data_IF_014047270388
#
_entry.id   IF_014047270388
#
_cell.length_a   1.000
_cell.length_b   1.000
_cell.length_c   1.000
_cell.angle_alpha   90.00
_cell.angle_beta   90.00
_cell.angle_gamma   90.00
#
_symmetry.space_group_name_H-M   'P 1'
#
loop_
_entity.id
_entity.type
_entity.pdbx_description
1 polymer ?
#
# COMPACT_ATOMS: atom_id res chain seq x y z
N UNK A 1 14.98 -29.46 33.21
CA UNK A 1 14.46 -29.18 32.23
C UNK A 1 13.39 -28.14 32.76
N UNK A 2 11.73 -28.36 33.38
CA UNK A 2 11.30 -27.55 32.89
C UNK A 2 11.38 -26.07 33.78
N UNK A 3 11.76 -26.33 35.01
CA UNK A 3 12.39 -25.07 36.04
C UNK A 3 12.72 -24.13 34.70
N UNK A 4 14.04 -24.80 34.02
CA UNK A 4 14.97 -23.79 33.33
C UNK A 4 14.26 -23.14 31.94
N UNK A 5 13.23 -23.57 31.82
CA UNK A 5 12.21 -22.79 30.85
C UNK A 5 11.26 -22.26 31.60
N UNK A 6 10.95 -22.09 32.78
CA UNK A 6 10.18 -21.70 33.77
C UNK A 6 11.06 -20.30 33.92
N UNK A 7 12.09 -20.52 33.95
CA UNK A 7 12.91 -18.77 34.75
C UNK A 7 13.36 -17.96 33.47
N UNK A 8 13.74 -18.76 32.32
CA UNK A 8 13.61 -17.90 30.92
C UNK A 8 12.62 -17.80 30.80
N UNK A 9 11.08 -18.00 30.75
CA UNK A 9 10.05 -17.08 29.91
C UNK A 9 9.52 -16.31 31.21
N UNK A 10 9.66 -16.64 32.03
CA UNK A 10 9.11 -15.74 33.63
C UNK A 10 10.57 -13.97 33.39
N UNK A 11 11.78 -14.17 32.72
CA UNK A 11 12.44 -13.42 32.75
C UNK A 11 11.95 -12.48 31.75
N UNK A 12 11.72 -13.20 30.25
CA UNK A 12 11.23 -12.46 29.43
C UNK A 12 9.90 -11.74 29.11
N UNK A 13 9.21 -12.28 30.34
CA UNK A 13 7.64 -11.75 30.79
C UNK A 13 8.07 -10.51 31.78
N UNK A 14 8.65 -10.76 32.47
CA UNK A 14 9.12 -9.70 33.76
C UNK A 14 10.14 -8.57 32.78
N UNK A 15 10.85 -9.10 31.88
CA UNK A 15 11.75 -7.72 31.10
C UNK A 15 11.45 -6.55 30.74
N UNK A 16 9.90 -6.86 30.19
CA UNK A 16 9.23 -5.55 30.04
C UNK A 16 8.47 -4.89 30.81
N UNK A 17 8.34 -5.11 31.91
CA UNK A 17 7.99 -4.63 33.38
C UNK A 17 8.92 -4.02 33.99
N UNK A 18 10.17 -4.52 33.89
CA UNK A 18 11.27 -4.03 34.70
C UNK A 18 11.41 -2.47 33.62
N UNK A 19 11.76 -2.65 32.12
CA UNK A 19 11.73 -1.58 31.52
C UNK A 19 10.89 -0.39 31.84
N UNK A 20 9.51 -0.78 31.87
CA UNK A 20 8.62 0.50 32.55
C UNK A 20 9.09 1.03 33.48
N UNK A 21 9.66 0.73 34.59
CA UNK A 21 9.48 0.85 36.21
C UNK A 21 10.67 1.19 36.39
N UNK A 22 11.91 1.43 35.16
CA UNK A 22 13.18 1.72 35.46
C UNK A 22 13.42 2.46 34.32
N UNK A 23 12.74 3.03 33.52
CA UNK A 23 12.89 4.20 32.61
C UNK A 23 14.02 4.15 31.59
N UNK A 24 14.34 2.58 31.68
CA UNK A 24 15.72 2.21 30.95
C UNK A 24 15.33 0.94 30.17
N UNK A 25 16.22 1.12 29.07
CA UNK A 25 16.00 -0.33 27.74
C UNK A 25 16.95 -1.57 28.48
N UNK A 26 16.32 -2.41 28.62
CA UNK A 26 17.26 -3.67 29.36
C UNK A 26 17.80 -5.02 28.00
N UNK A 27 18.71 -4.71 27.98
CA UNK A 27 19.46 -6.42 27.22
C UNK A 27 18.71 -7.28 27.97
N UNK A 28 17.84 -7.87 27.03
CA UNK A 28 16.95 -9.33 27.34
C UNK A 28 18.21 -10.39 27.23
N UNK A 29 19.45 -10.22 26.92
CA UNK A 29 20.46 -10.93 26.34
C UNK A 29 21.54 -10.87 27.39
N UNK A 30 21.92 -9.87 28.02
CA UNK A 30 22.54 -10.25 28.65
C UNK A 30 21.91 -10.02 30.15
N UNK A 31 20.81 -9.96 30.54
CA UNK A 31 20.18 -10.48 31.90
C UNK A 31 20.00 -11.61 31.75
N UNK A 32 19.53 -12.52 30.71
CA UNK A 32 19.86 -14.26 30.58
C UNK A 32 21.00 -14.13 30.71
N UNK A 33 21.95 -13.82 30.28
CA UNK A 33 23.69 -14.74 30.61
C UNK A 33 23.94 -14.36 32.22
N UNK A 34 23.39 -13.25 32.58
CA UNK A 34 23.90 -12.87 33.86
C UNK A 34 22.84 -13.59 35.20
N UNK A 35 21.60 -14.48 34.90
CA UNK A 35 20.38 -15.47 35.26
C UNK A 35 21.54 -16.23 35.50
N UNK A 36 21.46 -16.74 34.02
CA UNK A 36 21.71 -18.21 33.94
C UNK A 36 23.31 -18.39 34.78
N UNK A 37 24.49 -17.66 34.76
CA UNK A 37 25.47 -17.36 35.23
C UNK A 37 25.43 -17.54 36.51
N UNK A 38 24.53 -16.59 37.16
CA UNK A 38 24.07 -16.93 38.60
C UNK A 38 23.58 -18.16 39.15
N UNK A 39 22.39 -18.78 38.08
CA UNK A 39 22.30 -20.11 38.76
C UNK A 39 23.40 -21.50 38.55
N UNK A 40 24.13 -21.03 37.34
CA UNK A 40 25.33 -22.02 37.72
C UNK A 40 26.19 -21.81 38.77
N UNK A 41 26.58 -20.34 39.24
CA UNK A 41 27.22 -20.07 40.07
C UNK A 41 26.69 -20.73 41.68
N UNK A 42 24.70 -20.94 41.74
CA UNK A 42 23.88 -21.38 42.93
C UNK A 42 23.86 -22.51 42.66
N UNK A 43 24.15 -23.34 41.49
CA UNK A 43 23.85 -24.74 41.97
C UNK A 43 25.62 -25.28 41.77
N UNK A 44 26.64 -24.64 42.16
CA UNK A 44 28.09 -25.26 42.55
C UNK A 44 27.53 -25.25 43.91
N UNK A 45 27.15 -24.45 44.70
CA UNK A 45 27.08 -24.16 46.19
C UNK A 45 25.88 -24.81 46.84
N UNK A 46 25.13 -25.94 45.83
CA UNK A 46 23.82 -26.37 46.15
C UNK A 46 23.15 -25.94 45.99
N UNK A 47 22.22 -24.62 45.88
CA UNK A 47 21.63 -23.41 45.94
C UNK A 47 20.75 -24.18 44.95
N UNK A 48 19.51 -23.47 45.13
CA UNK A 48 17.75 -23.66 44.38
C UNK A 48 18.56 -22.45 42.58
N UNK A 49 17.58 -22.80 41.71
CA UNK A 49 17.45 -22.10 40.59
C UNK A 49 16.67 -20.63 41.25
N UNK A 50 17.56 -19.69 41.05
CA UNK A 50 16.98 -18.40 41.03
C UNK A 50 16.08 -17.75 39.93
N UNK A 51 15.39 -16.36 39.83
CA UNK A 51 15.17 -15.87 39.23
C UNK A 51 15.11 -14.15 39.56
N UNK A 52 14.70 -13.29 38.48
CA UNK A 52 14.34 -12.06 39.06
C UNK A 52 13.09 -11.96 39.92
N UNK A 53 13.26 -11.23 40.90
CA UNK A 53 11.92 -10.46 42.04
C UNK A 53 11.85 -8.98 40.93
N UNK A 54 11.02 -9.28 40.66
CA UNK A 54 10.54 -7.77 39.40
C UNK A 54 9.98 -6.55 40.93
N UNK A 55 8.95 -7.10 41.74
CA UNK A 55 8.31 -6.55 43.01
C UNK A 55 9.66 -5.60 44.09
N UNK A 56 10.89 -6.60 44.33
CA UNK A 56 11.54 -6.22 45.28
C UNK A 56 12.69 -4.95 44.40
N UNK A 57 12.90 -4.91 42.90
CA UNK A 57 13.28 -4.79 41.89
C UNK A 57 13.22 -2.84 42.20
N UNK A 58 11.62 -3.49 41.84
CA UNK A 58 10.27 -1.94 41.72
C UNK A 58 10.76 -1.29 42.97
N UNK A 59 10.76 -1.62 44.22
CA UNK A 59 10.19 -1.00 45.02
C UNK A 59 12.18 -0.11 45.92
N UNK A 60 12.74 -0.76 45.26
CA UNK A 60 14.49 -0.84 45.54
C UNK A 60 14.39 0.70 44.92
N UNK A 61 14.05 0.70 43.83
CA UNK A 61 14.16 1.36 42.60
C UNK A 61 13.07 3.23 43.21
N UNK A 62 12.18 2.76 43.67
CA UNK A 62 11.28 3.74 44.15
C UNK A 62 11.89 4.00 45.88
N UNK A 63 12.76 3.10 46.21
CA UNK A 63 13.32 3.63 47.69
C UNK A 63 15.02 4.98 47.11
N UNK A 64 14.81 4.69 45.96
CA UNK A 64 15.86 5.67 45.55
C UNK A 64 17.41 4.53 45.22
N UNK A 65 17.29 3.75 45.49
CA UNK A 65 18.18 2.95 45.64
C UNK A 65 18.42 1.93 44.41
N UNK A 66 19.13 2.90 42.87
CA UNK A 66 19.22 1.51 41.79
C UNK A 66 20.56 1.28 41.65
N UNK A 67 21.33 1.28 42.94
CA UNK A 67 22.82 0.69 42.58
C UNK A 67 23.29 -0.87 43.07
N UNK A 68 24.04 -1.15 41.97
CA UNK A 68 24.25 -2.69 42.01
C UNK A 68 24.86 -3.53 43.47
N UNK A 69 24.85 -2.48 44.34
CA UNK A 69 25.11 -2.14 45.97
C UNK A 69 24.10 -2.93 46.73
N UNK A 70 22.45 -2.74 46.25
CA UNK A 70 21.64 -3.14 46.70
C UNK A 70 21.49 -4.56 46.91
N UNK A 71 22.43 -5.19 45.73
CA UNK A 71 22.29 -6.62 45.43
C UNK A 71 22.92 -7.84 46.57
N UNK A 72 24.04 -6.73 46.56
CA UNK A 72 25.53 -7.20 47.63
C UNK A 72 24.70 -6.94 48.70
N UNK A 73 24.04 -6.12 49.41
CA UNK A 73 23.94 -5.89 50.36
C UNK A 73 23.11 -6.84 51.00
N UNK A 74 21.53 -7.04 50.38
CA UNK A 74 21.14 -7.85 50.25
C UNK A 74 21.43 -9.35 50.46
N UNK A 75 22.63 -10.26 49.83
CA UNK A 75 23.16 -11.11 49.37
C UNK A 75 23.73 -11.13 50.96
N UNK A 76 24.76 -10.13 51.74
CA UNK A 76 25.20 -9.81 52.65
C UNK A 76 23.78 -10.30 53.53
N UNK A 77 22.76 -9.88 54.24
CA UNK A 77 21.76 -9.60 54.84
C UNK A 77 20.99 -11.12 55.07
N UNK A 78 21.31 -11.70 53.39
CA UNK A 78 20.30 -13.18 53.66
C UNK A 78 21.60 -14.10 54.23
N UNK A 79 23.11 -14.10 53.58
CA UNK A 79 24.06 -14.63 54.98
C UNK A 79 24.01 -14.32 55.98
N UNK A 80 23.89 -13.21 56.86
CA UNK A 80 24.10 -13.34 57.84
C UNK A 80 22.60 -13.77 58.63
N UNK A 81 21.61 -13.87 58.05
CA UNK A 81 20.29 -14.51 58.73
C UNK A 81 20.42 -16.01 58.56
N UNK A 82 21.34 -16.45 57.26
CA UNK A 82 21.09 -17.99 56.99
C UNK A 82 22.80 -18.36 58.66
N UNK A 83 23.88 -17.58 58.70
CA UNK A 83 24.68 -17.82 60.19
C UNK A 83 24.20 -17.53 61.53
N UNK A 84 23.43 -16.34 61.39
CA UNK A 84 22.32 -16.34 63.10
C UNK A 84 20.97 -15.97 63.29
N UNK A 85 20.35 -16.02 62.32
CA UNK A 85 19.04 -16.12 62.17
C UNK A 85 18.08 -17.26 61.92
N UNK A 86 18.09 -18.51 62.17
CA UNK A 86 17.78 -19.66 62.27
C UNK A 86 17.10 -20.05 63.47
N UNK A 87 17.00 -18.63 64.58
CA UNK A 87 16.27 -19.45 65.84
C UNK A 87 14.95 -18.13 65.70
N UNK A 88 15.20 -17.12 64.79
CA UNK A 88 14.38 -15.97 64.94
C UNK A 88 13.58 -16.40 63.65
N UNK A 89 13.61 -16.71 62.57
CA UNK A 89 12.54 -17.39 61.23
C UNK A 89 12.15 -18.66 61.83
N UNK A 90 12.34 -19.55 62.84
CA UNK A 90 11.60 -21.02 63.60
C UNK A 90 10.35 -20.07 64.47
N UNK A 91 10.82 -18.83 64.71
CA UNK A 91 9.62 -18.10 65.75
C UNK A 91 8.34 -17.41 64.58
N UNK A 92 8.76 -17.45 63.02
CA UNK A 92 7.97 -16.91 62.23
C UNK A 92 6.84 -17.82 61.96
N UNK A 93 5.90 -16.98 61.95
CA UNK A 93 4.19 -17.82 61.79
C UNK A 93 3.89 -18.45 60.37
N UNK A 94 4.19 -19.41 59.98
CA UNK A 94 3.46 -20.36 58.91
C UNK A 94 2.11 -19.60 58.49
N UNK A 95 1.34 -18.71 59.24
CA UNK A 95 0.14 -18.54 58.69
C UNK A 95 0.30 -17.57 57.61
N UNK A 96 1.23 -16.97 58.45
CA UNK A 96 1.70 -15.53 57.38
C UNK A 96 1.62 -15.39 56.21
N UNK A 97 3.22 -16.35 55.95
CA UNK A 97 3.34 -17.04 54.29
C UNK A 97 2.32 -17.39 53.70
N UNK A 98 1.75 -18.40 54.29
CA UNK A 98 0.38 -18.98 53.94
C UNK A 98 -0.73 -17.74 53.12
N UNK A 99 -0.69 -17.46 53.97
CA UNK A 99 -2.19 -16.22 54.03
C UNK A 99 -1.11 -15.20 52.43
N UNK A 100 -0.45 -14.60 52.68
CA UNK A 100 0.69 -14.11 51.54
C UNK A 100 0.36 -14.55 50.39
N UNK A 101 0.47 -15.36 50.11
CA UNK A 101 0.70 -16.61 49.51
C UNK A 101 -0.95 -16.73 48.38
N UNK A 102 -1.41 -17.16 49.99
CA UNK A 102 -2.96 -16.91 49.37
C UNK A 102 -4.03 -15.14 48.40
N UNK A 103 -3.49 -14.48 49.24
CA UNK A 103 -4.19 -13.17 48.94
C UNK A 103 -3.36 -12.41 47.42
N UNK A 104 -1.67 -13.45 46.94
CA UNK A 104 -0.89 -12.98 45.96
C UNK A 104 -2.09 -13.91 44.98
N UNK A 105 -2.31 -14.99 44.79
CA UNK A 105 -3.04 -15.65 44.25
C UNK A 105 -4.39 -15.39 43.48
N UNK A 106 -5.12 -14.79 45.23
CA UNK A 106 -6.68 -14.14 44.81
C UNK A 106 -6.55 -13.06 44.18
N UNK A 107 -5.24 -12.15 44.29
CA UNK A 107 -5.06 -10.76 43.71
C UNK A 107 -4.98 -10.68 42.03
N UNK A 108 -3.88 -11.79 41.53
CA UNK A 108 -4.19 -11.99 40.22
C UNK A 108 -5.41 -12.83 39.50
N UNK A 109 -6.10 -13.42 40.48
CA UNK A 109 -7.33 -13.97 39.97
C UNK A 109 -7.92 -13.09 39.20
N UNK A 110 -8.40 -11.96 40.65
CA UNK A 110 -8.94 -11.12 40.74
C UNK A 110 -8.30 -9.93 39.22
N UNK A 111 -7.64 -9.84 39.50
CA UNK A 111 -7.47 -8.70 38.23
C UNK A 111 -7.40 -9.44 36.65
N UNK A 112 -6.66 -10.68 36.25
CA UNK A 112 -7.06 -11.55 34.97
C UNK A 112 -8.15 -12.03 34.54
N UNK A 113 -9.25 -12.23 35.55
CA UNK A 113 -10.36 -13.25 35.46
C UNK A 113 -11.57 -12.07 35.45
N UNK A 114 -11.91 -11.33 36.66
CA UNK A 114 -12.45 -10.91 37.24
C UNK A 114 -12.37 -9.43 35.94
N UNK A 115 -11.53 -8.64 36.43
CA UNK A 115 -11.11 -7.61 36.24
C UNK A 115 -10.79 -7.48 34.64
N UNK A 116 -10.27 -8.39 33.87
CA UNK A 116 -10.50 -8.46 32.46
C UNK A 116 -11.94 -9.02 31.21
N UNK A 117 -12.93 -9.01 32.67
CA UNK A 117 -14.54 -9.53 31.51
C UNK A 117 -15.03 -8.23 31.16
N UNK A 118 -14.40 -7.32 31.37
CA UNK A 118 -15.05 -5.90 30.45
C UNK A 118 -13.86 -4.93 30.15
N UNK A 119 -13.27 -5.18 29.89
CA UNK A 119 -11.48 -5.28 29.25
C UNK A 119 -11.15 -5.96 28.22
N UNK A 120 -12.18 -7.00 27.68
CA UNK A 120 -11.11 -8.30 26.68
C UNK A 120 -12.31 -8.36 25.86
N UNK A 121 -12.17 -8.49 24.26
CA UNK A 121 -12.81 -9.00 23.94
C UNK A 121 -12.93 -10.63 24.13
N UNK A 122 -14.39 -11.09 23.63
CA UNK A 122 -14.93 -12.34 24.38
C UNK A 122 -14.25 -13.62 24.03
N UNK A 123 -13.78 -13.70 23.07
CA UNK A 123 -12.72 -14.45 22.58
C UNK A 123 -10.96 -14.36 23.25
N UNK A 124 -11.04 -13.37 23.79
CA UNK A 124 -9.69 -13.52 24.34
C UNK A 124 -9.63 -13.58 25.50
N UNK A 125 -11.12 -13.22 26.09
CA UNK A 125 -11.62 -13.62 27.55
C UNK A 125 -11.55 -15.04 27.96
N UNK A 126 -12.28 -16.13 26.78
CA UNK A 126 -12.59 -17.44 26.70
C UNK A 126 -11.12 -17.68 26.87
N UNK A 127 -10.21 -17.61 26.03
CA UNK A 127 -8.74 -17.91 25.94
C UNK A 127 -8.48 -18.19 27.59
N UNK A 128 -8.51 -16.62 28.08
CA UNK A 128 -7.50 -16.75 29.55
C UNK A 128 -8.32 -18.01 30.43
N UNK A 129 -9.53 -18.20 30.33
CA UNK A 129 -10.24 -19.15 30.97
C UNK A 129 -10.27 -20.73 31.05
N UNK A 130 -9.78 -20.87 29.67
CA UNK A 130 -9.56 -21.88 28.76
C UNK A 130 -7.86 -22.58 29.46
N UNK A 131 -7.05 -21.75 29.72
CA UNK A 131 -5.34 -21.49 30.19
C UNK A 131 -5.60 -22.06 31.54
N UNK A 132 -6.12 -21.00 31.98
CA UNK A 132 -6.46 -21.67 33.68
C UNK A 132 -7.26 -22.87 34.25
N UNK A 133 -8.23 -23.51 33.18
CA UNK A 133 -8.41 -24.58 33.57
C UNK A 133 -7.47 -25.80 33.18
N UNK A 134 -6.50 -25.05 32.35
CA UNK A 134 -5.34 -25.97 31.74
C UNK A 134 -4.65 -26.37 32.43
N UNK A 135 -4.31 -24.93 33.41
CA UNK A 135 -3.56 -25.08 34.74
C UNK A 135 -3.40 -25.67 36.02
N UNK A 136 -5.15 -25.64 36.40
CA UNK A 136 -5.87 -26.39 37.45
C UNK A 136 -5.95 -27.61 37.18
N UNK A 137 -6.03 -27.73 35.91
CA UNK A 137 -6.17 -29.45 35.81
C UNK A 137 -5.22 -30.48 35.07
N UNK A 138 -4.06 -29.90 34.73
CA UNK A 138 -3.09 -30.87 33.57
C UNK A 138 -1.50 -30.10 34.29
N UNK A 139 -0.86 -28.79 34.50
CA UNK A 139 -0.03 -28.32 34.90
C UNK A 139 -0.22 -26.94 34.12
N UNK A 140 1.10 -26.30 34.75
CA UNK A 140 1.12 -25.35 34.44
C UNK A 140 1.92 -24.77 32.97
N UNK A 141 3.25 -26.26 32.90
CA UNK A 141 3.56 -25.76 31.62
C UNK A 141 3.13 -26.11 30.71
N UNK A 142 1.71 -26.34 30.24
CA UNK A 142 0.69 -26.71 29.42
C UNK A 142 0.08 -25.85 29.12
N UNK A 143 -0.26 -25.65 30.10
CA UNK A 143 -0.77 -24.11 30.19
C UNK A 143 -0.09 -22.95 29.08
N UNK A 144 1.01 -22.92 29.65
CA UNK A 144 2.22 -21.59 29.12
C UNK A 144 1.95 -22.27 27.04
N UNK A 145 2.04 -23.75 26.92
CA UNK A 145 2.40 -23.79 26.06
C UNK A 145 0.78 -23.65 24.70
N UNK A 146 -0.06 -24.16 25.77
CA UNK A 146 -1.96 -23.84 24.95
C UNK A 146 -1.48 -22.56 24.99
N UNK A 147 -1.36 -21.46 25.71
CA UNK A 147 -1.88 -19.92 25.46
C UNK A 147 -0.89 -19.41 24.43
N UNK A 148 0.38 -19.74 24.22
CA UNK A 148 1.42 -18.90 23.19
C UNK A 148 0.84 -20.42 21.70
N UNK A 149 -0.23 -20.87 21.70
CA UNK A 149 -0.45 -21.59 20.18
C UNK A 149 -1.75 -20.17 20.33
N UNK A 150 -2.69 -20.78 21.22
CA UNK A 150 -3.74 -19.49 21.11
C UNK A 150 -3.11 -18.79 21.03
N UNK A 151 -2.49 -17.59 21.26
CA UNK A 151 -1.86 -16.23 20.99
C UNK A 151 -1.44 -16.12 19.37
N UNK A 152 -0.75 -17.04 18.95
CA UNK A 152 -0.27 -17.52 17.48
C UNK A 152 -1.02 -17.88 16.72
N UNK A 153 -2.17 -18.50 17.10
CA UNK A 153 -3.69 -18.76 16.16
C UNK A 153 -4.67 -17.29 15.97
N UNK A 154 -4.49 -16.34 17.37
CA UNK A 154 -5.30 -15.32 17.21
C UNK A 154 -4.79 -14.29 16.53
N UNK A 155 -3.58 -14.44 16.18
CA UNK A 155 -2.59 -13.29 15.62
C UNK A 155 -2.86 -13.58 14.14
N UNK A 156 -2.74 -15.03 13.89
CA UNK A 156 -3.28 -15.19 12.38
C UNK A 156 -4.48 -15.08 11.67
N UNK A 157 -5.69 -14.95 12.58
CA UNK A 157 -7.06 -15.10 12.34
C UNK A 157 -7.29 -13.15 12.39
N UNK A 158 -6.38 -12.54 13.09
CA UNK A 158 -6.87 -11.02 13.47
C UNK A 158 -6.17 -10.15 12.38
N UNK A 159 -4.68 -11.24 11.46
CA UNK A 159 -4.11 -10.28 10.28
C UNK A 159 -4.95 -11.23 9.55
N UNK A 160 -5.38 -12.22 9.53
CA UNK A 160 -6.71 -12.46 7.91
C UNK A 160 -7.70 -11.65 8.12
N UNK A 161 -8.07 -10.67 8.83
CA UNK A 161 -9.17 -10.23 8.43
C UNK A 161 -8.97 -9.05 8.00
N UNK A 162 -8.32 -8.40 7.93
CA UNK A 162 -7.00 -7.02 7.13
C UNK A 162 -7.45 -7.48 6.00
N UNK A 163 -8.59 -6.58 5.25
CA UNK A 163 -8.73 -6.58 3.63
C UNK A 163 -7.82 -6.03 3.17
N UNK A 164 -7.68 -6.73 2.51
CA UNK A 164 -6.49 -6.56 1.08
C UNK A 164 -6.95 -5.58 0.21
N UNK A 165 -8.36 -6.02 -0.24
CA UNK A 165 -8.77 -4.56 -1.05
C UNK A 165 -9.14 -3.24 -0.47
N UNK A 166 -8.51 -2.58 -0.84
CA UNK A 166 -8.91 -0.96 -0.22
C UNK A 166 -9.79 -0.60 -0.67
N UNK A 167 -9.83 -0.27 -2.04
CA UNK A 167 -11.27 -0.19 -2.52
C UNK A 167 -11.25 -0.77 -4.09
N UNK A 168 -12.64 -0.18 -4.62
CA UNK A 168 -13.02 -1.05 -5.63
C UNK A 168 -13.63 0.03 -6.86
N UNK A 169 -13.24 0.08 -7.73
CA UNK A 169 -13.76 1.43 -8.80
C UNK A 169 -14.47 0.20 -10.31
N UNK A 170 -15.33 0.97 -11.12
CA UNK A 170 -15.32 0.50 -11.91
C UNK A 170 -14.83 1.56 -13.25
N UNK A 171 -14.55 0.87 -14.61
CA UNK A 171 -14.44 1.12 -15.52
C UNK A 171 -14.91 2.94 -15.72
N UNK A 172 -16.43 2.82 -15.31
CA UNK A 172 -17.10 3.79 -15.40
C UNK A 172 -16.16 5.08 -15.02
N UNK A 173 -15.39 5.23 -13.55
CA UNK A 173 -14.98 5.97 -12.95
C UNK A 173 -13.27 5.48 -13.14
N UNK A 174 -12.85 4.98 -13.14
CA UNK A 174 -11.32 4.54 -13.87
C UNK A 174 -11.30 4.14 -15.17
N UNK A 175 -10.24 5.76 -15.41
CA UNK A 175 -9.75 5.88 -16.79
C UNK A 175 -8.22 6.32 -16.62
N UNK A 176 -7.42 5.70 -17.87
CA UNK A 176 -6.67 5.94 -18.53
C UNK A 176 -6.11 7.37 -18.29
N UNK A 177 -5.11 7.95 -18.40
CA UNK A 177 -4.15 9.36 -18.81
C UNK A 177 -4.24 9.28 -20.53
N UNK A 178 -5.03 8.29 -21.39
CA UNK A 178 -4.92 8.94 -22.64
C UNK A 178 -6.01 9.75 -22.53
N UNK A 179 -6.03 10.50 -23.59
CA UNK A 179 -7.00 11.53 -23.73
C UNK A 179 -7.56 10.85 -25.26
N UNK A 180 -9.14 10.46 -24.65
CA UNK A 180 -10.26 9.80 -25.31
C UNK A 180 -10.90 11.32 -26.22
N UNK A 181 -11.95 10.78 -27.48
CA UNK A 181 -12.59 11.63 -27.85
C UNK A 181 -13.51 12.04 -27.10
N UNK A 182 -14.80 12.67 -27.42
CA UNK A 182 -16.04 12.62 -26.64
C UNK A 182 -16.36 11.18 -26.62
N UNK A 183 -16.69 11.17 -27.82
CA UNK A 183 -17.58 9.46 -28.43
C UNK A 183 -16.85 8.56 -27.82
N UNK A 184 -15.63 8.13 -27.75
CA UNK A 184 -14.60 7.36 -27.23
C UNK A 184 -14.97 7.31 -25.52
N UNK A 185 -15.03 8.58 -24.91
CA UNK A 185 -15.46 8.42 -23.37
C UNK A 185 -16.83 8.04 -23.35
N UNK A 186 -17.34 8.41 -24.03
CA UNK A 186 -19.29 8.39 -23.85
C UNK A 186 -19.02 6.62 -24.26
N UNK A 187 -18.88 6.48 -25.25
CA UNK A 187 -18.78 4.19 -25.27
C UNK A 187 -18.13 3.74 -23.88
N UNK A 188 -17.04 4.45 -23.65
CA UNK A 188 -16.60 3.63 -22.45
C UNK A 188 -17.05 3.73 -21.08
N UNK A 189 -17.70 4.86 -20.97
CA UNK A 189 -19.21 4.88 -19.91
C UNK A 189 -19.78 4.29 -19.61
N UNK A 190 -20.71 4.30 -21.10
CA UNK A 190 -21.91 2.83 -21.01
C UNK A 190 -21.57 1.61 -21.20
N UNK A 191 -19.74 1.02 -21.36
CA UNK A 191 -19.62 -0.19 -21.57
C UNK A 191 -18.63 0.05 -19.72
N UNK A 192 -19.06 0.88 -18.65
CA UNK A 192 -17.99 1.27 -17.46
C UNK A 192 -18.37 -0.15 -16.46
N UNK A 193 -19.51 -0.84 -16.56
CA UNK A 193 -19.73 -2.17 -15.79
C UNK A 193 -19.07 -2.78 -15.91
N UNK A 194 -18.43 -3.06 -17.59
CA UNK A 194 -17.55 -4.06 -17.75
C UNK A 194 -16.36 -4.38 -17.34
N UNK A 195 -15.67 -3.88 -16.53
CA UNK A 195 -14.14 -4.11 -16.07
C UNK A 195 -14.47 -3.21 -14.31
N UNK A 196 -14.22 -4.31 -13.59
CA UNK A 196 -14.05 -4.33 -11.91
C UNK A 196 -12.49 -4.38 -11.51
N UNK A 197 -12.21 -3.05 -11.16
CA UNK A 197 -10.63 -2.35 -10.48
C UNK A 197 -10.72 -2.63 -9.26
N UNK A 198 -9.80 -2.99 -8.49
CA UNK A 198 -9.36 -3.06 -6.94
C UNK A 198 -7.96 -3.41 -6.66
N UNK A 199 -8.05 -2.11 -6.20
CA UNK A 199 -6.70 -1.53 -5.47
C UNK A 199 -6.14 -2.61 -4.33
N UNK A 200 -5.21 -3.00 -4.81
CA UNK A 200 -4.52 -3.99 -3.34
C UNK A 200 -3.63 -3.29 -2.23
N UNK A 201 -3.99 -3.70 -1.17
CA UNK A 201 -2.71 -3.01 0.02
C UNK A 201 -2.06 -4.34 0.79
N UNK A 202 -1.05 -3.91 1.47
CA UNK A 202 -0.73 -5.08 2.73
C UNK A 202 0.29 -6.02 2.31
N UNK A 203 0.10 -7.09 2.74
CA UNK A 203 0.84 -8.61 2.26
C UNK A 203 -0.01 -9.38 1.77
N UNK A 204 0.34 -9.88 0.70
CA UNK A 204 -1.17 -11.27 0.19
C UNK A 204 -0.43 -12.59 0.70
N UNK A 205 -1.57 -13.03 1.92
CA UNK A 205 -1.34 -14.31 2.44
C UNK A 205 -2.10 -15.24 2.11
N UNK A 206 -2.62 -16.56 2.32
CA UNK A 206 -3.37 -17.74 2.09
C UNK A 206 -4.52 -16.96 2.92
N UNK A 207 -4.99 -16.84 3.80
CA UNK A 207 -6.42 -15.97 4.25
C UNK A 207 -6.75 -14.55 3.54
N UNK A 208 -6.12 -13.88 3.35
CA UNK A 208 -6.26 -12.63 2.43
C UNK A 208 -6.18 -12.84 0.93
N UNK A 209 -5.73 -14.12 0.39
CA UNK A 209 -6.26 -14.22 -1.06
C UNK A 209 -7.33 -14.95 -1.02
N UNK A 210 -8.13 -16.11 -0.08
CA UNK A 210 -9.41 -16.53 -0.01
C UNK A 210 -10.46 -15.21 -0.11
N UNK A 211 -10.16 -14.29 0.66
CA UNK A 211 -11.07 -13.14 1.03
C UNK A 211 -11.52 -12.35 -0.07
N UNK A 212 -10.31 -12.07 -1.16
CA UNK A 212 -9.49 -11.29 -2.51
C UNK A 212 -10.82 -12.39 -3.14
N UNK A 213 -10.47 -14.01 -3.31
CA UNK A 213 -10.92 -14.56 -4.09
C UNK A 213 -12.40 -14.49 -4.22
N UNK A 214 -13.60 -14.93 -2.88
CA UNK A 214 -14.53 -14.85 -2.73
C UNK A 214 -15.24 -13.15 -2.44
N UNK A 215 -14.84 -12.17 -2.88
CA UNK A 215 -14.78 -10.77 -3.03
C UNK A 215 -15.27 -10.82 -4.77
N UNK A 216 -14.36 -11.34 -5.32
CA UNK A 216 -14.45 -11.53 -6.64
C UNK A 216 -15.38 -12.50 -7.22
N UNK A 217 -15.38 -13.31 -6.55
CA UNK A 217 -16.59 -14.62 -7.21
C UNK A 217 -18.38 -13.97 -6.59
N UNK A 218 -18.25 -13.38 -5.33
CA UNK A 218 -19.70 -12.55 -5.25
C UNK A 218 -19.89 -11.42 -6.18
N UNK A 219 -18.77 -10.50 -6.82
CA UNK A 219 -19.17 -9.67 -7.77
C UNK A 219 -19.32 -10.37 -9.44
N UNK A 220 -18.88 -11.22 -9.50
CA UNK A 220 -19.12 -12.02 -10.66
C UNK A 220 -20.94 -12.65 -10.32
N UNK A 221 -20.76 -13.24 -9.24
CA UNK A 221 -21.91 -13.93 -9.31
C UNK A 221 -23.44 -13.13 -9.19
N UNK A 222 -22.78 -11.94 -8.76
CA UNK A 222 -24.32 -10.98 -8.08
C UNK A 222 -24.75 -10.31 -10.09
N UNK A 223 -23.01 -10.28 -10.62
CA UNK A 223 -23.60 -10.08 -11.97
C UNK A 223 -24.37 -10.98 -12.63
N UNK A 224 -25.87 -11.33 -12.81
CA UNK A 224 -26.45 -12.34 -13.38
C UNK A 224 -26.68 -12.36 -15.00
N UNK A 225 -26.19 -10.73 -15.28
CA UNK A 225 -26.52 -10.52 -16.98
C UNK A 225 -25.02 -10.90 -17.50
N UNK A 226 -23.82 -10.97 -16.72
CA UNK A 226 -22.42 -11.21 -17.62
C UNK A 226 -21.66 -10.32 -17.86
N UNK A 227 -22.38 -9.03 -17.25
CA UNK A 227 -21.61 -7.72 -18.36
C UNK A 227 -20.48 -7.35 -17.44
N UNK A 228 -19.60 -7.94 -16.89
CA UNK A 228 -18.22 -7.82 -16.20
C UNK A 228 -17.46 -9.22 -17.17
N UNK A 229 -16.38 -8.17 -17.66
CA UNK A 229 -15.72 -9.03 -18.84
C UNK A 229 -14.29 -9.02 -18.11
N UNK A 230 -13.77 -7.81 -17.41
CA UNK A 230 -12.69 -7.71 -17.06
C UNK A 230 -12.47 -7.01 -15.68
N UNK A 231 -11.27 -7.85 -15.00
CA UNK A 231 -10.95 -7.79 -14.04
C UNK A 231 -9.55 -7.08 -13.52
N UNK A 232 -9.23 -6.33 -13.30
CA UNK A 232 -8.12 -5.59 -12.85
C UNK A 232 -7.51 -5.57 -11.40
N UNK A 233 -6.55 -6.29 -11.24
CA UNK A 233 -5.66 -6.37 -9.44
C UNK A 233 -4.35 -5.43 -9.81
N UNK A 234 -4.64 -4.35 -8.77
CA UNK A 234 -3.30 -3.29 -8.62
C UNK A 234 -2.65 -3.84 -7.51
N UNK A 235 -1.62 -4.01 -7.85
CA UNK A 235 -0.83 -4.66 -6.69
C UNK A 235 0.31 -3.54 -6.54
N UNK A 236 0.22 -2.24 -6.83
CA UNK A 236 1.06 -0.78 -6.47
C UNK A 236 1.58 -1.15 -4.74
N UNK A 237 1.15 -1.42 -3.98
CA UNK A 237 0.77 -0.95 -2.74
C UNK A 237 1.04 -2.75 -1.81
N UNK A 238 1.15 -3.71 -2.89
CA UNK A 238 1.46 -5.28 -2.10
C UNK A 238 2.90 -5.18 -1.56
N UNK A 239 3.28 -5.50 -0.26
CA UNK A 239 4.80 -5.30 -0.04
C UNK A 239 5.33 -7.18 -0.29
N UNK A 240 4.57 -8.26 -0.16
CA UNK A 240 4.78 -8.96 -0.37
C UNK A 240 3.42 -10.32 -0.91
N UNK A 241 4.03 -11.72 -1.17
CA UNK A 241 2.85 -12.78 -1.00
C UNK A 241 3.76 -13.75 -0.85
N UNK A 242 2.90 -15.07 -0.33
CA UNK A 242 3.22 -16.70 -0.15
C UNK A 242 3.03 -17.31 -1.03
N UNK A 243 3.54 -18.19 -1.19
CA UNK A 243 3.01 -19.78 -2.38
C UNK A 243 1.66 -19.86 -1.72
N UNK A 244 1.39 -20.02 -1.17
CA UNK A 244 -0.06 -20.25 -1.13
C UNK A 244 -1.35 -19.11 -1.50
N UNK A 245 -0.97 -18.21 -1.36
CA UNK A 245 -1.89 -16.99 -2.41
C UNK A 245 -1.95 -16.94 -3.85
N UNK A 246 -0.56 -17.51 -4.25
CA UNK A 246 -0.90 -17.57 -5.67
C UNK A 246 -1.80 -18.75 -5.86
N UNK A 247 -1.37 -19.99 -5.13
CA UNK A 247 -3.17 -21.12 -5.48
C UNK A 247 -4.32 -20.44 -5.44
N UNK A 248 -4.45 -19.01 -4.50
CA UNK A 248 -5.96 -18.68 -4.53
C UNK A 248 -6.01 -17.94 -5.91
N UNK A 249 -5.06 -17.03 -5.97
CA UNK A 249 -4.93 -16.38 -7.46
C UNK A 249 -5.31 -17.02 -8.43
N UNK A 250 -4.49 -18.08 -8.27
CA UNK A 250 -4.86 -19.26 -9.88
C UNK A 250 -6.37 -19.57 -9.73
N UNK A 251 -7.01 -20.17 -8.87
CA UNK A 251 -8.56 -20.01 -8.62
C UNK A 251 -9.41 -18.89 -9.20
N UNK A 252 -8.95 -17.59 -9.21
CA UNK A 252 -9.29 -16.40 -9.13
C UNK A 252 -9.45 -16.53 -10.70
N UNK A 253 -8.48 -16.64 -11.37
CA UNK A 253 -8.48 -16.51 -12.84
C UNK A 253 -9.13 -17.85 -13.57
N UNK A 254 -9.13 -18.73 -12.75
CA UNK A 254 -10.15 -20.12 -13.57
C UNK A 254 -11.76 -19.27 -13.29
N UNK A 255 -12.42 -18.61 -11.99
CA UNK A 255 -13.25 -18.31 -12.16
C UNK A 255 -13.32 -16.54 -13.54
N UNK A 256 -12.35 -16.24 -13.83
CA UNK A 256 -12.73 -15.28 -14.65
C UNK A 256 -12.71 -15.88 -15.88
N UNK A 257 -12.15 -17.12 -16.78
CA UNK A 257 -11.89 -17.26 -17.46
C UNK A 257 -13.26 -18.03 -17.66
N UNK A 258 -13.67 -18.88 -16.33
CA UNK A 258 -15.02 -19.88 -17.14
C UNK A 258 -16.24 -18.62 -17.74
N UNK A 259 -15.84 -17.84 -17.15
CA UNK A 259 -16.93 -16.40 -17.88
C UNK A 259 -16.82 -15.48 -19.06
N UNK A 260 -15.67 -16.37 -19.61
CA UNK A 260 -14.42 -15.49 -20.88
C UNK A 260 -14.34 -14.36 -20.60
N UNK A 261 -14.36 -13.88 -19.42
CA UNK A 261 -13.15 -12.79 -19.16
C UNK A 261 -12.02 -12.25 -18.66
N UNK A 262 -11.25 -11.47 -18.87
CA UNK A 262 -10.06 -11.44 -18.65
C UNK A 262 -8.99 -10.95 -17.41
N UNK A 263 -7.97 -11.48 -17.18
CA UNK A 263 -7.71 -10.99 -15.60
C UNK A 263 -6.12 -9.68 -15.99
N UNK A 264 -6.32 -8.38 -15.46
CA UNK A 264 -5.68 -7.53 -16.07
C UNK A 264 -4.74 -7.40 -14.27
N UNK A 265 -3.15 -7.35 -14.35
CA UNK A 265 -2.68 -7.33 -12.79
C UNK A 265 -1.55 -6.35 -13.44
N UNK A 266 -1.56 -5.46 -12.66
CA UNK A 266 -0.94 -4.02 -12.63
C UNK A 266 0.04 -3.63 -11.63
N UNK A 267 1.12 -2.62 -11.37
CA UNK A 267 1.87 -2.40 -10.55
C UNK A 267 2.61 -3.59 -10.12
N UNK A 268 3.21 -4.27 -10.91
CA UNK A 268 3.91 -5.37 -10.99
C UNK A 268 5.14 -5.52 -11.09
N UNK A 269 6.39 -6.07 -10.49
CA UNK A 269 8.14 -5.58 -11.01
C UNK A 269 7.83 -7.24 -12.04
N UNK A 270 9.03 -6.98 -13.01
CA UNK A 270 9.20 -8.27 -14.12
C UNK A 270 9.39 -9.77 -13.27
N UNK A 271 10.42 -9.08 -11.73
CA UNK A 271 10.45 -10.31 -11.34
C UNK A 271 9.26 -10.65 -10.16
N UNK A 272 8.13 -10.19 -10.05
CA UNK A 272 7.19 -10.18 -9.35
C UNK A 272 6.47 -10.71 -10.40
N UNK A 273 6.19 -10.69 -11.83
CA UNK A 273 5.26 -11.26 -12.93
C UNK A 273 6.18 -12.89 -12.93
N UNK A 274 7.29 -12.81 -12.87
CA UNK A 274 7.82 -13.94 -13.21
C UNK A 274 7.48 -15.36 -12.04
N UNK A 275 7.18 -14.82 -11.07
CA UNK A 275 6.81 -15.53 -9.48
C UNK A 275 5.17 -15.80 -9.84
N UNK A 276 4.30 -14.93 -10.41
CA UNK A 276 3.03 -14.75 -10.25
C UNK A 276 2.91 -16.59 -11.60
N UNK A 277 3.81 -15.68 -12.90
CA UNK A 277 3.62 -16.65 -14.29
C UNK A 277 3.76 -18.13 -13.96
N UNK A 278 5.57 -18.57 -13.14
CA UNK A 278 5.57 -19.66 -12.64
C UNK A 278 4.58 -20.60 -11.63
N UNK A 279 3.90 -20.05 -11.10
CA UNK A 279 2.35 -20.17 -10.53
C UNK A 279 1.23 -20.33 -10.88
N UNK A 280 1.55 -20.38 -12.64
CA UNK A 280 0.04 -21.19 -13.21
C UNK A 280 -0.42 -19.70 -13.63
N UNK A 281 -0.16 -18.77 -13.18
CA UNK A 281 -1.35 -17.21 -13.77
C UNK A 281 -0.54 -16.89 -15.12
N UNK A 282 -0.93 -17.41 -16.25
CA UNK A 282 -0.44 -17.40 -17.71
C UNK A 282 -1.62 -17.34 -18.66
N UNK A 283 -2.85 -17.68 -18.61
CA UNK A 283 -3.49 -17.78 -20.26
C UNK A 283 -5.16 -16.83 -19.36
N UNK A 284 -5.28 -15.81 -20.60
CA UNK A 284 -6.12 -14.80 -19.92
C UNK A 284 -5.54 -13.64 -19.08
N UNK A 285 -4.51 -14.03 -18.81
CA UNK A 285 -3.89 -13.32 -17.76
C UNK A 285 -2.96 -12.01 -18.73
N UNK A 286 -3.11 -10.58 -18.25
CA UNK A 286 -2.08 -9.52 -18.89
C UNK A 286 -1.31 -9.04 -17.64
N UNK A 287 -0.10 -8.72 -17.44
CA UNK A 287 0.72 -7.91 -16.87
C UNK A 287 1.35 -6.91 -17.12
N UNK A 288 0.86 -5.49 -15.89
CA UNK A 288 1.53 -4.23 -16.48
C UNK A 288 2.13 -3.74 -15.60
N UNK A 289 2.86 -2.77 -15.63
CA UNK A 289 3.92 -1.92 -14.53
C UNK A 289 3.09 -1.32 -13.73
N UNK A 290 2.01 -0.79 -13.81
CA UNK A 290 0.59 -0.27 -13.41
C UNK A 290 -0.41 0.09 -13.85
N UNK A 291 -1.24 0.59 -12.75
CA UNK A 291 -2.92 0.79 -13.15
C UNK A 291 -3.51 1.21 -14.90
N UNK A 292 -2.64 2.16 -14.56
CA UNK A 292 -2.34 3.25 -15.89
C UNK A 292 -2.45 2.44 -17.11
N UNK A 293 -1.63 1.74 -17.17
CA UNK A 293 -1.79 0.90 -18.93
C UNK A 293 -2.45 -0.31 -18.80
N UNK A 294 -2.57 -0.79 -17.75
CA UNK A 294 -4.29 -1.83 -17.36
C UNK A 294 -4.95 -1.01 -18.19
N UNK A 295 -5.58 -0.02 -17.39
CA UNK A 295 -6.85 0.92 -18.23
C UNK A 295 -6.71 1.10 -19.67
N UNK A 296 -5.53 1.29 -20.00
CA UNK A 296 -5.21 2.04 -21.50
C UNK A 296 -5.53 0.75 -22.24
N UNK A 297 -5.18 -0.36 -21.81
CA UNK A 297 -5.02 -1.49 -22.42
C UNK A 297 -6.62 -2.20 -22.70
N UNK A 298 -7.44 -2.02 -21.19
CA UNK A 298 -8.96 -2.11 -21.50
C UNK A 298 -9.78 -1.46 -22.42
N UNK A 299 -9.18 0.05 -22.47
CA UNK A 299 -9.89 1.10 -23.22
C UNK A 299 -9.66 0.70 -24.89
N UNK A 300 -8.61 0.45 -25.15
CA UNK A 300 -8.53 -0.13 -26.44
C UNK A 300 -9.23 -1.38 -26.58
N UNK A 301 -9.01 -2.37 -25.91
CA UNK A 301 -10.07 -3.58 -26.55
C UNK A 301 -10.92 -3.25 -26.94
N UNK A 302 -11.90 -2.40 -25.53
CA UNK A 302 -13.36 -2.02 -25.71
C UNK A 302 -13.90 -1.04 -26.78
N UNK A 303 -12.69 0.18 -27.36
CA UNK A 303 -13.17 0.69 -28.03
C UNK A 303 -13.20 0.14 -29.89
N UNK A 304 -12.05 -0.92 -29.74
CA UNK A 304 -11.71 -1.39 -30.75
C UNK A 304 -10.73 -0.14 -32.49
N UNK A 305 -10.07 -1.69 -32.85
CA UNK A 305 -9.51 -0.53 -34.14
C UNK A 305 -9.97 0.35 -34.83
N UNK A 306 -11.61 0.27 -35.30
CA UNK A 306 -12.09 1.30 -36.42
C UNK A 306 -12.18 2.52 -35.49
N UNK A 307 -12.91 2.19 -34.32
CA UNK A 307 -12.83 3.33 -33.36
C UNK A 307 -11.78 4.25 -33.27
N UNK A 308 -10.20 3.55 -33.07
CA UNK A 308 -9.35 4.47 -33.01
C UNK A 308 -8.23 4.95 -34.43
N UNK A 309 -8.67 4.16 -35.62
CA UNK A 309 -8.47 4.86 -36.68
C UNK A 309 -9.34 6.27 -36.87
N UNK A 310 -10.16 6.14 -36.29
CA UNK A 310 -11.47 7.81 -36.44
C UNK A 310 -10.84 8.93 -35.64
N UNK A 311 -10.35 8.03 -34.60
CA UNK A 311 -9.58 9.13 -33.35
C UNK A 311 -8.03 9.93 -33.91
N UNK A 312 -7.39 8.87 -34.93
CA UNK A 312 -6.48 9.39 -35.26
C UNK A 312 -6.46 10.34 -37.08
N UNK A 313 -7.52 10.35 -37.43
CA UNK A 313 -8.61 10.56 -38.90
C UNK A 313 -8.68 12.08 -38.67
N UNK A 314 -9.26 12.72 -37.57
CA UNK A 314 -9.30 14.15 -37.76
C UNK A 314 -7.89 14.87 -37.98
N UNK A 315 -7.95 15.91 -39.17
CA UNK A 315 -6.54 16.04 -39.44
C UNK A 315 -6.65 17.53 -39.04
N UNK A 316 -5.46 18.36 -38.25
CA UNK A 316 -5.17 18.96 -37.70
C UNK A 316 -5.68 20.78 -38.77
N UNK A 317 -6.31 20.24 -39.74
CA UNK A 317 -7.16 21.20 -40.51
C UNK A 317 -8.34 21.35 -40.82
N UNK A 318 -8.98 20.03 -40.44
CA UNK A 318 -10.31 19.80 -39.79
C UNK A 318 -10.53 20.15 -38.83
N UNK A 319 -9.54 20.60 -37.59
CA UNK A 319 -9.98 21.08 -36.53
C UNK A 319 -9.84 22.43 -36.69
N UNK A 320 -9.03 22.58 -37.03
CA UNK A 320 -8.71 24.51 -37.65
C UNK A 320 -9.61 24.68 -37.92
N UNK A 321 -10.00 24.34 -39.38
CA UNK A 321 -11.42 24.65 -39.69
C UNK A 321 -12.88 24.92 -38.95
N UNK A 322 -12.93 24.04 -37.95
CA UNK A 322 -13.72 23.47 -37.40
C UNK A 322 -14.18 24.91 -36.18
N UNK A 323 -12.71 25.52 -35.91
CA UNK A 323 -12.73 26.30 -34.71
C UNK A 323 -12.56 27.95 -35.41
N UNK A 324 -11.73 27.85 -36.00
CA UNK A 324 -11.69 29.62 -36.68
C UNK A 324 -12.63 29.85 -37.76
N UNK A 325 -13.08 31.00 -37.20
CA UNK A 325 -14.09 31.93 -38.31
C UNK A 325 -13.82 31.94 -39.67
N UNK A 326 -15.16 32.17 -40.29
CA UNK A 326 -15.29 31.52 -41.81
C UNK A 326 -14.36 32.35 -42.53
N UNK A 327 -14.07 33.52 -42.19
CA UNK A 327 -13.01 34.56 -42.99
C UNK A 327 -11.34 34.32 -42.58
N UNK A 328 -11.11 33.36 -42.20
CA UNK A 328 -9.68 32.91 -41.97
C UNK A 328 -9.51 31.77 -42.66
N UNK A 329 -8.88 31.25 -43.49
CA UNK A 329 -8.33 30.28 -44.35
C UNK A 329 -7.34 29.78 -43.38
N UNK A 330 -7.06 28.39 -43.05
CA UNK A 330 -6.48 27.49 -42.69
C UNK A 330 -5.03 27.77 -42.49
N UNK A 331 -4.81 27.99 -43.95
CA UNK A 331 -3.53 27.85 -45.04
C UNK A 331 -2.73 29.16 -44.20
N UNK A 332 -3.21 30.09 -43.99
CA UNK A 332 -2.55 31.24 -43.38
C UNK A 332 -1.74 30.75 -41.97
N UNK A 333 -2.31 30.57 -41.23
CA UNK A 333 -1.56 30.03 -39.78
C UNK A 333 -0.84 28.77 -40.32
N UNK A 334 -0.84 28.06 -40.75
CA UNK A 334 0.21 27.07 -41.50
C UNK A 334 1.29 27.26 -41.80
N UNK A 335 1.38 28.78 -42.51
CA UNK A 335 2.45 29.94 -42.74
C UNK A 335 3.40 30.12 -41.86
N UNK A 336 3.26 30.34 -40.58
CA UNK A 336 4.14 30.34 -39.62
C UNK A 336 4.25 29.16 -38.71
N UNK A 337 3.89 28.04 -39.15
CA UNK A 337 3.92 26.65 -38.42
C UNK A 337 5.41 25.96 -39.15
N UNK A 338 6.06 25.85 -38.35
CA UNK A 338 7.21 24.23 -38.93
C UNK A 338 6.25 23.06 -38.69
N UNK A 339 6.15 22.37 -40.33
CA UNK A 339 5.59 20.73 -39.91
C UNK A 339 6.85 19.96 -39.48
N UNK A 340 6.74 19.38 -39.00
CA UNK A 340 8.15 18.54 -38.45
C UNK A 340 7.61 16.98 -38.29
N UNK A 341 8.26 16.08 -38.76
CA UNK A 341 8.29 14.67 -38.41
C UNK A 341 8.92 14.11 -37.48
N UNK A 342 8.26 12.97 -36.39
CA UNK A 342 8.08 12.09 -35.39
C UNK A 342 8.37 11.28 -35.70
N UNK A 343 9.36 10.11 -34.26
CA UNK A 343 10.00 8.77 -34.22
C UNK A 343 9.49 8.60 -32.99
N UNK A 344 9.16 7.18 -32.39
CA UNK A 344 9.07 6.73 -31.23
C UNK A 344 10.47 7.20 -30.58
N UNK A 345 10.60 7.99 -29.34
CA UNK A 345 11.36 7.82 -28.62
C UNK A 345 12.08 9.62 -28.89
N UNK A 346 11.31 10.30 -30.17
CA UNK A 346 11.92 12.09 -29.66
C UNK A 346 11.20 12.33 -29.10
N UNK A 347 12.23 13.58 -28.31
CA UNK A 347 11.92 14.38 -27.47
C UNK A 347 11.26 16.00 -28.09
N UNK A 348 10.24 16.18 -27.79
CA UNK A 348 10.05 17.41 -28.69
C UNK A 348 9.35 18.31 -27.58
N UNK A 349 9.44 18.29 -26.19
CA UNK A 349 9.78 19.05 -24.70
C UNK A 349 10.76 18.34 -23.74
N UNK A 350 11.82 19.41 -23.57
CA UNK A 350 12.15 18.53 -22.12
C UNK A 350 12.07 19.22 -20.92
N UNK A 351 11.58 18.81 -19.89
CA UNK A 351 11.49 19.16 -18.47
C UNK A 351 12.62 20.25 -17.77
N UNK A 352 12.31 21.48 -17.76
CA UNK A 352 13.33 22.54 -16.83
C UNK A 352 13.64 23.69 -18.09
N UNK A 353 13.56 23.08 -19.39
CA UNK A 353 13.95 23.97 -20.51
C UNK A 353 13.05 25.12 -20.64
N UNK A 354 13.56 26.05 -21.87
CA UNK A 354 12.50 27.34 -21.76
C UNK A 354 11.39 27.08 -22.83
N UNK A 355 10.54 28.25 -22.90
CA UNK A 355 8.87 27.92 -23.29
C UNK A 355 9.12 28.41 -24.14
N UNK A 356 10.20 27.86 -25.59
CA UNK A 356 10.26 28.81 -26.11
C UNK A 356 9.35 28.24 -27.70
N UNK A 357 8.39 27.55 -27.66
CA UNK A 357 7.92 26.73 -28.44
C UNK A 357 6.29 26.13 -27.83
N UNK A 358 5.47 25.47 -28.96
CA UNK A 358 4.20 25.05 -28.72
C UNK A 358 4.36 23.91 -29.91
N UNK A 359 3.76 22.64 -29.80
CA UNK A 359 3.42 21.77 -30.87
C UNK A 359 1.83 21.72 -31.08
N UNK A 360 1.26 21.39 -31.89
CA UNK A 360 0.64 21.04 -32.32
C UNK A 360 0.68 19.07 -33.13
N UNK A 361 -0.26 18.42 -32.59
CA UNK A 361 0.58 17.14 -32.75
C UNK A 361 -0.77 16.71 -33.96
N UNK A 362 -0.56 16.40 -35.56
CA UNK A 362 -1.77 15.97 -36.44
C UNK A 362 -1.50 15.09 -36.79
N UNK A 363 -0.60 13.86 -36.49
CA UNK A 363 -0.90 12.61 -36.13
C UNK A 363 0.21 11.65 -35.29
N UNK A 364 -0.08 10.47 -34.68
CA UNK A 364 0.48 9.96 -33.61
C UNK A 364 0.45 10.12 -32.07
N UNK A 365 0.85 9.67 -31.41
CA UNK A 365 0.74 9.93 -30.18
C UNK A 365 2.10 10.62 -29.15
N UNK A 366 1.69 11.86 -28.19
CA UNK A 366 3.14 11.98 -27.48
C UNK A 366 2.41 12.21 -26.31
N UNK A 367 3.26 11.54 -25.34
CA UNK A 367 2.93 11.76 -23.67
C UNK A 367 3.99 12.22 -23.13
N UNK A 368 3.15 13.29 -22.70
CA UNK A 368 3.90 14.09 -21.55
C UNK A 368 4.10 13.54 -19.95
N UNK A 369 5.22 13.40 -19.56
CA UNK A 369 5.95 12.80 -18.54
C UNK A 369 6.39 13.81 -17.63
N UNK A 370 6.69 13.65 -16.11
CA UNK A 370 7.61 13.91 -15.19
C UNK A 370 8.61 12.95 -15.40
N UNK A 371 9.74 13.79 -15.35
CA UNK A 371 11.34 13.23 -15.17
C UNK A 371 11.84 13.42 -13.67
N UNK A 372 12.01 11.68 -13.15
CA UNK A 372 12.99 12.32 -11.82
C UNK A 372 14.30 11.71 -11.92
N UNK A 373 14.97 11.80 -10.98
CA UNK A 373 16.54 11.34 -11.10
C UNK A 373 16.46 9.99 -10.51
N UNK A 374 15.33 9.48 -9.26
CA UNK A 374 15.48 8.18 -8.85
C UNK A 374 14.45 7.10 -8.88
N UNK A 375 13.54 7.69 -9.72
CA UNK A 375 12.34 6.74 -10.31
C UNK A 375 11.51 7.33 -11.35
N UNK A 376 11.30 5.93 -11.84
CA UNK A 376 10.74 6.19 -13.40
C UNK A 376 9.85 7.31 -13.79
N UNK A 377 9.90 7.20 -15.12
CA UNK A 377 9.49 8.58 -15.54
C UNK A 377 7.75 8.66 -15.38
N UNK A 378 6.80 9.20 -14.42
CA UNK A 378 5.53 9.32 -14.55
C UNK A 378 4.66 10.31 -15.74
N UNK A 379 4.14 9.39 -16.64
CA UNK A 379 3.16 9.50 -17.46
C UNK A 379 2.27 10.79 -16.94
N UNK A 380 1.83 11.70 -17.08
CA UNK A 380 0.87 12.85 -16.59
C UNK A 380 -0.46 12.62 -18.19
N UNK A 381 -0.12 12.56 -18.98
CA UNK A 381 -1.15 12.31 -20.04
C UNK A 381 -0.66 11.91 -21.67
N UNK A 382 -1.07 10.88 -22.46
CA UNK A 382 -1.12 10.57 -23.64
C UNK A 382 -2.03 11.11 -24.37
N UNK A 383 -1.91 12.18 -25.34
CA UNK A 383 -2.43 12.74 -26.39
C UNK A 383 -1.71 12.47 -28.04
N UNK A 384 -3.15 11.98 -28.49
CA UNK A 384 -2.83 12.08 -30.17
C UNK A 384 -3.20 13.56 -31.21
N UNK A 385 -3.41 12.70 -32.22
CA UNK A 385 -3.73 13.86 -33.35
C UNK A 385 -5.04 14.82 -32.85
N UNK A 386 -4.54 15.90 -32.96
CA UNK A 386 -5.37 17.53 -33.15
C UNK A 386 -5.11 17.68 -31.51
N UNK A 387 -4.55 17.65 -30.65
CA UNK A 387 -3.92 18.59 -29.23
C UNK A 387 -2.86 18.77 -29.35
N UNK A 388 -2.80 20.05 -28.78
CA UNK A 388 -1.57 21.16 -28.34
C UNK A 388 -0.82 20.86 -27.09
N UNK A 389 0.25 20.78 -27.57
CA UNK A 389 1.79 20.56 -25.97
C UNK A 389 2.65 21.79 -25.95
N UNK A 390 2.55 22.06 -24.74
CA UNK A 390 3.44 23.05 -24.26
C UNK A 390 2.84 24.40 -23.90
N UNK A 391 1.27 24.71 -24.09
CA UNK A 391 0.67 25.70 -24.53
C UNK A 391 1.05 26.72 -22.84
N UNK A 392 0.98 25.51 -22.15
CA UNK A 392 1.16 26.10 -20.69
C UNK A 392 2.56 27.20 -20.10
N UNK A 393 3.52 26.24 -20.74
CA UNK A 393 4.66 27.21 -20.07
C UNK A 393 5.38 28.56 -21.29
N UNK A 394 4.48 28.02 -22.77
CA UNK A 394 4.58 29.18 -23.91
C UNK A 394 3.68 30.12 -23.41
N UNK A 395 2.50 29.98 -22.74
CA UNK A 395 1.58 31.35 -22.03
C UNK A 395 2.29 32.10 -21.06
N UNK A 396 2.60 30.96 -20.51
CA UNK A 396 2.52 31.48 -18.64
C UNK A 396 4.45 32.14 -18.90
N UNK A 397 4.97 32.19 -19.56
CA UNK A 397 6.46 32.37 -19.74
C UNK A 397 7.66 31.90 -18.60
N UNK A 398 6.87 30.60 -17.98
CA UNK A 398 7.70 29.16 -16.97
C UNK A 398 8.06 28.06 -17.71
N UNK A 399 9.23 27.83 -17.11
CA UNK A 399 10.15 26.35 -17.84
C UNK A 399 9.41 25.54 -17.82
N UNK A 400 9.22 25.04 -18.60
CA UNK A 400 8.56 23.08 -18.84
C UNK A 400 8.45 22.47 -17.94
N UNK A 401 6.99 21.94 -16.81
CA UNK A 401 6.46 21.61 -16.16
C UNK A 401 6.93 20.02 -16.43
N UNK A 402 6.82 19.84 -17.71
CA UNK A 402 7.35 18.27 -17.87
C UNK A 402 7.90 17.84 -19.58
N UNK A 403 8.10 16.79 -19.38
CA UNK A 403 8.86 16.39 -21.02
C UNK A 403 7.96 15.97 -21.75
N UNK A 404 7.94 16.47 -22.93
CA UNK A 404 6.57 15.71 -23.80
C UNK A 404 7.87 14.57 -24.65
N UNK A 405 7.75 13.21 -24.92
CA UNK A 405 7.99 12.54 -26.15
C UNK A 405 7.07 11.68 -27.17
N UNK A 406 7.77 11.35 -27.90
CA UNK A 406 6.85 10.89 -28.97
C UNK A 406 6.63 9.64 -29.02
N UNK A 407 5.83 8.55 -28.78
CA UNK A 407 5.25 7.05 -28.68
C UNK A 407 5.14 6.81 -29.88
N UNK A 408 4.57 7.14 -30.92
CA UNK A 408 4.52 6.28 -31.80
C UNK A 408 4.75 7.62 -33.24
N UNK A 409 5.11 7.15 -34.44
CA UNK A 409 5.52 7.86 -35.68
C UNK A 409 4.59 8.40 -35.96
N UNK A 410 4.46 10.16 -36.79
CA UNK A 410 3.40 10.84 -36.96
C UNK A 410 4.11 12.11 -37.45
N UNK A 411 2.77 13.40 -37.21
CA UNK A 411 3.30 14.70 -37.86
C UNK A 411 3.07 15.46 -36.38
N UNK A 412 4.18 16.58 -36.68
CA UNK A 412 3.71 17.61 -35.35
C UNK A 412 4.03 19.00 -36.67
N UNK A 413 3.26 20.09 -36.07
CA UNK A 413 3.82 21.44 -36.41
C UNK A 413 4.07 22.22 -34.74
N UNK A 414 4.89 22.89 -34.84
CA UNK A 414 5.90 23.71 -34.00
C UNK A 414 5.66 25.29 -34.58
N UNK A 415 5.11 25.50 -33.80
CA UNK A 415 4.95 27.31 -33.75
C UNK A 415 6.07 28.22 -32.61
N UNK A 416 6.97 29.34 -32.82
CA UNK A 416 7.62 29.45 -31.60
C UNK A 416 7.18 30.56 -31.17
N UNK A 417 7.58 31.41 -30.54
CA UNK A 417 7.35 32.48 -29.82
C UNK A 417 7.65 33.63 -30.97
N UNK A 418 9.06 33.27 -31.59
CA UNK A 418 8.92 34.99 -32.61
C UNK A 418 8.37 34.84 -33.98
N UNK A 419 7.54 33.34 -34.22
CA UNK A 419 6.75 33.06 -35.21
C UNK A 419 5.59 33.35 -34.62
N UNK A 420 4.84 33.40 -33.72
CA UNK A 420 4.01 34.17 -33.40
C UNK A 420 3.77 35.45 -32.89
N UNK A 421 4.88 36.34 -32.41
CA UNK A 421 5.06 38.00 -32.67
C UNK A 421 4.86 38.39 -34.07
N UNK A 422 5.58 37.69 -35.16
CA UNK A 422 5.26 38.03 -36.25
C UNK A 422 3.94 37.59 -36.85
N UNK A 423 3.33 36.83 -36.66
CA UNK A 423 1.48 36.44 -36.61
C UNK A 423 0.89 38.14 -35.99
N UNK A 424 1.08 38.18 -35.13
CA UNK A 424 0.28 39.31 -34.29
C UNK A 424 0.71 40.31 -35.07
N UNK A 425 1.65 40.27 -35.77
CA UNK A 425 1.77 42.06 -36.57
C UNK A 425 1.51 42.16 -37.99
N UNK A 426 1.95 40.74 -38.65
CA UNK A 426 1.43 40.53 -40.10
C UNK A 426 -0.03 39.58 -40.39
N UNK A 427 -0.51 39.35 -39.37
CA UNK A 427 -1.80 38.62 -40.06
C UNK A 427 -2.60 38.47 -38.14
N UNK A 428 -2.96 39.72 -37.96
CA UNK A 428 -3.94 40.39 -35.94
C UNK A 428 -5.18 39.35 -35.68
N UNK A 429 -5.41 39.15 -37.06
CA UNK A 429 -7.15 38.20 -37.47
C UNK A 429 -6.38 36.74 -36.96
N UNK A 430 -5.26 35.94 -37.58
CA UNK A 430 -4.91 34.69 -37.44
C UNK A 430 -4.65 34.44 -36.37
N UNK A 431 -4.11 35.42 -35.23
CA UNK A 431 -3.27 35.27 -33.96
C UNK A 431 -4.41 35.67 -33.31
N UNK A 432 -5.01 36.36 -32.95
CA UNK A 432 -6.42 36.33 -32.21
C UNK A 432 -7.29 34.78 -32.28
N UNK A 433 -7.17 34.50 -33.52
CA UNK A 433 -8.19 33.47 -33.45
C UNK A 433 -7.38 31.88 -33.44
N UNK A 434 -5.86 31.80 -33.11
CA UNK A 434 -4.84 30.93 -32.58
C UNK A 434 -5.05 30.90 -31.04
N UNK A 435 -5.18 32.28 -30.11
CA UNK A 435 -5.08 32.43 -28.85
C UNK A 435 -6.55 31.84 -28.85
N UNK A 436 -7.92 32.16 -29.19
CA UNK A 436 -8.72 31.70 -29.36
C UNK A 436 -9.18 30.46 -29.32
N UNK A 437 -8.33 29.31 -30.21
CA UNK A 437 -8.29 28.18 -29.80
C UNK A 437 -7.82 27.41 -28.70
N UNK A 438 -6.71 28.46 -28.12
CA UNK A 438 -6.00 27.58 -27.15
C UNK A 438 -6.63 28.00 -26.26
N UNK A 439 -7.49 29.28 -25.87
CA UNK A 439 -8.41 29.28 -24.75
C UNK A 439 -9.54 28.60 -24.21
N UNK A 440 -9.93 27.86 -25.55
CA UNK A 440 -11.14 26.56 -25.52
C UNK A 440 -10.34 25.07 -25.43
N UNK A 441 -9.10 24.98 -26.05
CA UNK A 441 -8.83 24.29 -25.50
C UNK A 441 -8.21 23.62 -24.03
N UNK A 442 -7.51 25.02 -23.36
CA UNK A 442 -7.53 25.09 -22.01
C UNK A 442 -8.98 25.06 -21.12
N UNK A 443 -9.67 25.83 -21.64
CA UNK A 443 -11.16 25.80 -20.89
C UNK A 443 -11.53 24.42 -20.83
N UNK A 444 -11.81 23.40 -21.77
CA UNK A 444 -11.93 22.21 -22.29
C UNK A 444 -11.54 21.06 -21.06
N UNK A 445 -9.80 21.75 -20.87
CA UNK A 445 -9.09 20.49 -20.11
C UNK A 445 -9.30 21.00 -18.88
N UNK A 446 -9.72 22.04 -18.23
CA UNK A 446 -10.25 22.79 -16.98
C UNK A 446 -11.77 22.18 -16.41
N UNK A 447 -12.38 22.17 -17.11
CA UNK A 447 -13.68 21.60 -17.10
C UNK A 447 -13.34 20.10 -16.89
N UNK A 448 -13.10 19.45 -18.06
CA UNK A 448 -12.42 18.07 -17.79
C UNK A 448 -11.65 17.67 -16.03
N UNK A 449 -10.33 18.38 -15.90
CA UNK A 449 -10.09 18.21 -14.21
C UNK A 449 -10.76 18.84 -13.32
N UNK A 450 -12.15 19.56 -13.21
CA UNK A 450 -13.10 19.65 -12.29
C UNK A 450 -13.82 18.63 -12.54
N UNK A 451 -14.35 17.97 -13.03
CA UNK A 451 -15.30 16.71 -13.30
C UNK A 451 -14.87 15.75 -12.56
N UNK A 452 -13.26 15.70 -12.90
CA UNK A 452 -12.43 14.41 -12.15
C UNK A 452 -12.30 14.05 -11.02
N UNK A 453 -11.93 15.76 -10.25
CA UNK A 453 -11.82 15.79 -8.92
C UNK A 453 -13.14 15.70 -8.14
N UNK A 454 -14.22 16.13 -8.92
CA UNK A 454 -16.00 16.55 -8.63
C UNK A 454 -16.41 14.37 -8.14
N UNK A 455 -15.87 13.91 -9.22
CA UNK A 455 -15.69 12.58 -9.06
C UNK A 455 -15.25 11.79 -7.48
N UNK A 456 -13.92 11.91 -7.25
CA UNK A 456 -13.32 11.49 -6.38
C UNK A 456 -13.55 11.97 -5.54
N UNK A 457 -14.09 13.54 -4.69
CA UNK A 457 -15.11 14.00 -3.81
C UNK A 457 -16.49 13.31 -3.72
N UNK A 458 -17.00 12.75 -4.55
CA UNK A 458 -17.99 12.19 -3.91
C UNK A 458 -18.20 10.19 -3.79
N UNK A 459 -16.93 10.14 -3.12
CA UNK A 459 -16.86 8.79 -2.81
C UNK A 459 -16.46 9.02 -0.89
N UNK A 460 -17.53 8.22 0.12
CA UNK A 460 -17.04 8.03 1.16
C UNK A 460 -16.13 7.71 1.57
#
# INVERSE_FOLDING_TARGET
GTIMLLSAVALLLNASGIEETARREVSLNRELWAAGMGNVAAGLVGGLVGYQQMGLSALSLQAGAGSRLTGVVMAGVCVLALVGGTAVLALFPKVILGGLLLYLGLSFLKEWVVDSWARLPRVEYGIILFILAVIAGVGFLEGIAVGIIAAVVLFVVAYSRIDVVRYELTGAHAASRVTRSPRARQRLRQMGDCLVVLRLQGFVFFGTADRLLHHVQQRLEADAAGTVRYVALDFQRISGLDSTAIRSLRKLQQHVLARRGTLLIAGTDPGFCDRLARGGLREGVHYFTDLDRALEWYENEVLGQESLAVETADSLLHQLTALLPAEIEPATLLRYLERREIAPGDVLLRQGEAPDSLFFVESGQVTAQLVYADRPAMRLETMGGGRVVGELGFYLGQVRTASVVADTPGTVYRLTRAALARMEQETPAAAAALHRLIVQLLAERVTHLVNSVDALARWP
#
